data_IF_584016193569
#
_entry.id   IF_584016193569
#
_cell.length_a   1.000
_cell.length_b   1.000
_cell.length_c   1.000
_cell.angle_alpha   90.00
_cell.angle_beta   90.00
_cell.angle_gamma   90.00
#
_symmetry.space_group_name_H-M   'P 1'
#
loop_
_entity.id
_entity.type
_entity.pdbx_description
1 polymer ?
#
# COMPACT_ATOMS: atom_id res chain seq x y z
N UNK A 1 -4.96 1.83 -8.89
CA UNK A 1 -5.94 2.88 -9.25
C UNK A 1 -5.70 4.09 -9.05
N UNK A 2 -5.01 5.45 -9.28
CA UNK A 2 -4.71 6.32 -8.85
C UNK A 2 -5.60 7.69 -9.40
N UNK A 3 -6.24 9.07 -8.70
CA UNK A 3 -6.48 9.90 -8.81
C UNK A 3 -5.48 11.11 -9.72
N UNK A 4 -5.65 11.69 -10.08
CA UNK A 4 -5.28 12.56 -10.77
C UNK A 4 -5.74 13.71 -11.21
N UNK A 5 -5.77 15.06 -10.53
CA UNK A 5 -6.83 16.38 -11.06
C UNK A 5 -8.34 15.68 -10.96
N UNK A 6 -8.81 15.91 -12.48
CA UNK A 6 -9.96 15.55 -12.72
C UNK A 6 -10.37 13.90 -13.39
N UNK A 7 -9.23 13.16 -13.30
CA UNK A 7 -9.13 11.86 -14.14
C UNK A 7 -8.70 10.66 -13.15
N UNK A 8 -9.37 9.75 -12.92
CA UNK A 8 -8.81 8.37 -12.53
C UNK A 8 -8.84 7.43 -13.64
N UNK A 9 -7.01 7.10 -13.21
CA UNK A 9 -6.27 6.16 -13.86
C UNK A 9 -6.20 4.89 -13.11
N UNK A 10 -6.57 4.03 -14.18
CA UNK A 10 -6.54 2.57 -13.93
C UNK A 10 -5.58 2.09 -14.74
N UNK A 11 -4.70 1.23 -13.86
CA UNK A 11 -3.93 0.39 -14.49
C UNK A 11 -4.21 -1.30 -14.51
N UNK A 12 -4.39 -2.05 -15.74
CA UNK A 12 -4.58 -3.52 -15.81
C UNK A 12 -3.40 -4.32 -15.14
N UNK A 13 -3.99 -5.26 -14.27
CA UNK A 13 -3.14 -6.45 -12.98
C UNK A 13 -1.90 -6.56 -14.05
N UNK A 14 -1.40 -6.63 -15.08
CA UNK A 14 -0.64 -7.20 -16.76
C UNK A 14 0.36 -5.62 -17.31
N UNK A 15 -0.04 -4.09 -15.98
CA UNK A 15 0.43 -2.88 -16.71
C UNK A 15 0.76 -2.92 -18.00
N UNK A 16 -0.06 -3.26 -18.98
CA UNK A 16 0.05 -3.10 -20.53
C UNK A 16 -0.99 -2.58 -20.98
N UNK A 17 -1.81 -1.74 -20.43
CA UNK A 17 -3.12 -1.12 -20.82
C UNK A 17 -3.61 -0.20 -19.69
N UNK A 18 -3.22 1.15 -19.74
CA UNK A 18 -4.10 2.71 -18.80
C UNK A 18 -5.14 2.95 -19.01
N UNK A 19 -6.11 3.08 -18.82
CA UNK A 19 -7.46 3.58 -18.71
C UNK A 19 -7.73 4.99 -18.18
N UNK A 20 -8.47 5.71 -18.56
CA UNK A 20 -8.24 7.23 -17.89
C UNK A 20 -10.00 7.48 -18.08
N UNK A 21 -10.61 7.63 -16.90
CA UNK A 21 -11.99 7.84 -16.72
C UNK A 21 -11.90 9.24 -15.86
N UNK A 22 -13.45 10.13 -15.80
CA UNK A 22 -13.49 11.05 -15.74
C UNK A 22 -14.21 10.59 -14.19
N UNK A 23 -14.16 11.67 -13.46
CA UNK A 23 -14.49 11.53 -12.06
C UNK A 23 -16.25 11.23 -11.84
N UNK A 24 -16.95 11.25 -12.54
CA UNK A 24 -18.51 10.93 -13.12
C UNK A 24 -18.60 9.29 -13.19
N UNK A 25 -17.46 8.33 -13.45
CA UNK A 25 -17.48 7.36 -13.92
C UNK A 25 -17.40 7.08 -15.57
N UNK A 26 -17.75 8.42 -16.22
CA UNK A 26 -17.56 7.96 -17.73
C UNK A 26 -15.93 7.83 -18.14
N UNK A 27 -15.97 6.81 -19.25
CA UNK A 27 -14.95 6.48 -20.12
C UNK A 27 -13.95 7.56 -20.69
N UNK A 28 -12.44 7.94 -20.83
CA UNK A 28 -12.31 9.09 -20.93
C UNK A 28 -11.29 8.52 -22.43
N UNK A 29 -10.27 7.49 -22.10
CA UNK A 29 -9.42 7.32 -23.13
C UNK A 29 -8.58 5.62 -22.63
N UNK A 30 -7.95 5.34 -23.43
CA UNK A 30 -7.32 3.82 -22.85
C UNK A 30 -5.89 3.95 -23.92
N UNK A 31 -4.87 3.68 -23.36
CA UNK A 31 -3.52 3.50 -23.77
C UNK A 31 -2.49 2.27 -23.75
N UNK A 32 -1.79 1.72 -24.36
CA UNK A 32 -1.12 0.59 -23.78
C UNK A 32 0.08 0.82 -23.84
N UNK A 33 0.84 0.39 -23.34
CA UNK A 33 2.31 0.38 -22.81
C UNK A 33 3.11 -0.37 -23.03
N UNK A 34 4.65 -0.59 -23.94
CA UNK A 34 5.31 -1.08 -24.27
C UNK A 34 6.11 -1.86 -23.24
N UNK A 35 6.08 -1.54 -22.01
CA UNK A 35 6.87 -2.00 -21.35
C UNK A 35 5.36 -2.43 -19.66
N UNK A 36 5.99 -4.10 -19.36
CA UNK A 36 4.89 -4.51 -18.33
C UNK A 36 5.68 -4.27 -17.10
N UNK A 37 4.69 -3.81 -16.16
CA UNK A 37 5.02 -4.36 -14.62
C UNK A 37 4.29 -4.35 -14.07
N UNK A 38 4.55 -5.25 -12.87
CA UNK A 38 3.45 -6.09 -11.82
C UNK A 38 2.58 -4.99 -11.61
N UNK A 39 2.87 -3.22 -11.15
CA UNK A 39 1.85 -2.46 -10.26
C UNK A 39 2.77 -1.42 -11.36
N UNK A 40 2.05 0.17 -11.98
CA UNK A 40 2.47 1.22 -11.91
C UNK A 40 1.60 2.49 -11.53
N UNK A 41 2.36 3.68 -11.71
CA UNK A 41 1.68 4.65 -11.61
C UNK A 41 1.99 6.01 -12.20
N UNK A 42 1.31 7.18 -12.33
CA UNK A 42 1.61 8.02 -13.21
C UNK A 42 2.64 9.09 -12.49
N UNK A 43 3.32 9.97 -13.50
CA UNK A 43 3.93 10.21 -12.67
C UNK A 43 4.19 11.54 -13.86
N UNK A 44 3.24 13.00 -13.69
CA UNK A 44 3.36 13.90 -14.48
C UNK A 44 3.15 12.86 -16.34
N UNK A 45 3.61 13.53 -17.36
CA UNK A 45 3.71 12.30 -18.56
C UNK A 45 4.25 11.16 -18.48
N UNK A 46 4.65 10.87 -17.39
CA UNK A 46 5.83 9.73 -17.61
C UNK A 46 4.86 8.32 -16.55
N UNK A 47 5.08 7.42 -16.44
CA UNK A 47 5.14 6.76 -15.84
C UNK A 47 6.20 5.98 -14.82
N UNK A 48 5.70 5.68 -13.53
CA UNK A 48 6.85 4.88 -12.63
C UNK A 48 6.38 3.20 -12.68
N UNK A 49 6.72 2.35 -12.91
CA UNK A 49 6.58 0.75 -13.71
C UNK A 49 7.19 -0.15 -11.99
N UNK A 50 6.52 -0.50 -11.95
CA UNK A 50 7.64 -2.03 -10.51
C UNK A 50 7.66 -3.22 -11.76
N UNK A 51 8.68 -3.80 -11.45
CA UNK A 51 9.36 -4.45 -12.15
C UNK A 51 8.81 -5.80 -11.01
N UNK A 52 7.88 -7.04 -11.72
CA UNK A 52 8.04 -7.96 -10.89
C UNK A 52 8.79 -9.46 -11.39
N UNK A 53 8.60 -10.38 -10.96
CA UNK A 53 9.26 -11.61 -11.15
C UNK A 53 9.21 -12.16 -12.41
N UNK A 54 8.15 -11.53 -13.56
CA UNK A 54 8.30 -11.59 -14.80
C UNK A 54 9.07 -11.01 -15.68
N UNK A 55 10.10 -10.45 -14.96
CA UNK A 55 10.80 -9.73 -16.45
C UNK A 55 12.11 -9.90 -16.24
N UNK A 56 12.63 -10.36 -18.03
CA UNK A 56 13.81 -10.61 -18.13
C UNK A 56 15.00 -9.82 -17.13
N UNK A 57 14.10 -8.27 -16.90
CA UNK A 57 15.29 -8.06 -16.19
C UNK A 57 15.27 -7.18 -14.50
N UNK A 58 14.23 -8.66 -14.20
CA UNK A 58 13.27 -8.30 -12.56
C UNK A 58 14.82 -8.37 -11.77
N UNK A 59 15.81 -9.08 -12.11
CA UNK A 59 17.20 -8.94 -11.27
C UNK A 59 17.95 -7.98 -10.77
N UNK A 60 17.19 -6.73 -11.84
CA UNK A 60 18.57 -5.27 -11.98
C UNK A 60 17.83 -4.37 -11.03
N UNK A 61 16.90 -4.05 -11.07
CA UNK A 61 16.12 -3.02 -10.63
C UNK A 61 14.34 -3.14 -10.03
N UNK A 62 13.93 -2.62 -9.01
CA UNK A 62 12.41 -2.79 -9.00
C UNK A 62 11.58 -1.50 -9.24
N UNK A 63 12.43 -0.56 -9.84
CA UNK A 63 11.23 0.24 -10.53
C UNK A 63 12.04 0.68 -11.49
N UNK A 64 11.32 1.51 -12.49
CA UNK A 64 11.34 1.74 -13.94
C UNK A 64 10.77 3.31 -13.68
N UNK A 65 10.85 4.57 -14.58
CA UNK A 65 10.72 5.15 -15.17
C UNK A 65 10.47 5.13 -16.36
N UNK A 66 9.24 5.32 -17.25
CA UNK A 66 8.93 5.37 -18.69
C UNK A 66 8.39 6.78 -18.94
N UNK A 67 8.92 7.35 -20.18
CA UNK A 67 7.84 7.88 -20.85
C UNK A 67 6.22 7.48 -21.42
N UNK A 68 5.76 8.15 -21.74
CA UNK A 68 4.24 8.37 -22.31
C UNK A 68 3.89 6.97 -22.65
N UNK A 69 5.36 6.68 -23.57
CA UNK A 69 5.34 5.09 -24.79
C UNK A 69 5.34 3.80 -23.86
N UNK A 70 6.07 3.83 -22.76
CA UNK A 70 6.66 2.85 -22.21
C UNK A 70 7.94 2.80 -22.73
N UNK A 71 8.93 3.53 -23.10
CA UNK A 71 9.76 3.49 -23.01
C UNK A 71 10.79 3.56 -22.13
N UNK A 72 11.89 3.00 -21.38
CA UNK A 72 12.17 3.31 -20.05
C UNK A 72 13.59 4.31 -20.36
N UNK A 73 13.05 5.37 -19.45
CA UNK A 73 14.11 6.90 -19.11
C UNK A 73 14.98 6.51 -18.00
N UNK A 74 14.63 5.88 -16.90
CA UNK A 74 15.48 6.04 -15.53
C UNK A 74 15.32 4.38 -15.02
N UNK A 75 16.55 4.22 -14.25
CA UNK A 75 16.23 2.70 -13.35
C UNK A 75 15.85 3.20 -12.00
N UNK A 76 15.38 2.44 -11.13
CA UNK A 76 15.85 2.94 -9.67
C UNK A 76 15.79 1.84 -8.64
N UNK A 77 16.21 2.18 -7.65
CA UNK A 77 16.79 0.87 -6.75
C UNK A 77 17.06 -0.63 -7.52
N UNK A 78 18.45 -0.93 -7.26
CA UNK A 78 18.84 -2.15 -7.63
C UNK A 78 18.47 -3.76 -7.11
N UNK A 79 17.92 -4.13 -7.10
CA UNK A 79 17.44 -5.63 -6.85
C UNK A 79 18.73 -6.03 -5.77
N UNK A 80 18.51 -5.80 -4.40
CA UNK A 80 19.44 -6.66 -3.64
C UNK A 80 19.49 -8.37 -4.42
N UNK A 81 20.89 -8.45 -4.67
CA UNK A 81 21.74 -9.92 -4.90
C UNK A 81 20.67 -10.75 -5.93
N UNK A 82 20.18 -11.91 -5.83
CA UNK A 82 19.23 -12.84 -6.64
C UNK A 82 17.90 -12.52 -6.58
N UNK A 83 17.37 -11.82 -5.67
CA UNK A 83 16.23 -11.84 -5.07
C UNK A 83 15.02 -11.73 -5.94
N UNK A 84 13.71 -12.82 -5.76
CA UNK A 84 13.15 -12.70 -6.81
C UNK A 84 12.10 -10.98 -6.61
N UNK A 85 11.60 -10.59 -7.25
CA UNK A 85 10.96 -9.16 -6.77
C UNK A 85 9.75 -9.79 -6.55
N UNK A 86 9.21 -10.49 -4.77
CA UNK A 86 7.73 -11.15 -4.66
C UNK A 86 7.19 -9.58 -4.07
N UNK A 87 6.36 -9.54 -5.00
CA UNK A 87 5.42 -8.07 -4.43
C UNK A 87 5.18 -8.25 -3.04
N UNK A 88 5.51 -7.78 -1.87
CA UNK A 88 4.86 -8.52 -0.66
C UNK A 88 3.26 -7.55 -0.46
N UNK A 89 2.93 -6.51 -1.28
CA UNK A 89 2.13 -5.87 -1.37
C UNK A 89 2.24 -4.67 -2.11
N UNK A 90 1.12 -3.59 -1.96
CA UNK A 90 1.41 -2.60 -3.11
C UNK A 90 2.87 -1.72 -2.71
N UNK A 91 3.32 -1.78 -4.25
CA UNK A 91 4.76 -0.48 -3.66
C UNK A 91 4.45 0.63 -3.98
N UNK A 92 2.92 0.90 -4.29
CA UNK A 92 2.87 2.60 -4.92
C UNK A 92 1.94 3.35 -3.45
N UNK A 93 2.49 4.60 -3.32
CA UNK A 93 1.58 5.16 -2.45
C UNK A 93 1.73 6.93 -3.22
N UNK A 94 0.49 7.08 -2.72
CA UNK A 94 0.64 8.60 -3.08
C UNK A 94 -0.46 9.54 -2.55
N UNK A 95 -0.27 11.17 -2.12
CA UNK A 95 -0.66 11.38 -1.05
C UNK A 95 -1.92 12.45 -2.03
N UNK A 96 -2.73 13.30 -1.04
CA UNK A 96 -3.83 14.54 -1.86
C UNK A 96 -3.13 15.17 -2.60
N UNK A 97 -2.21 15.72 -2.40
CA UNK A 97 -0.87 16.49 -3.15
C UNK A 97 -0.40 16.10 -4.44
N UNK A 98 -0.14 14.78 -4.84
CA UNK A 98 -0.23 13.80 -5.56
C UNK A 98 1.55 13.63 -5.64
N UNK A 99 2.04 14.03 -4.31
CA UNK A 99 3.97 14.04 -4.36
C UNK A 99 3.53 12.14 -4.05
N UNK A 100 4.85 11.42 -4.50
CA UNK A 100 4.47 10.17 -5.23
C UNK A 100 5.51 9.25 -3.89
N UNK A 101 5.30 8.46 -3.08
CA UNK A 101 6.40 7.11 -2.26
C UNK A 101 6.05 5.85 -2.89
N UNK A 102 7.42 5.39 -2.43
CA UNK A 102 7.41 4.03 -3.67
C UNK A 102 7.98 3.54 -2.24
N UNK A 103 7.83 1.80 -1.94
CA UNK A 103 8.33 0.72 -1.14
C UNK A 103 8.75 -0.19 -1.63
N UNK A 104 10.08 -0.55 -1.58
CA UNK A 104 11.18 -1.65 -1.75
C UNK A 104 10.62 -2.43 -1.68
N UNK A 105 10.42 -3.43 -2.55
CA UNK A 105 10.19 -4.87 -2.44
C UNK A 105 10.07 -5.66 -0.91
N UNK A 106 10.74 -5.32 -0.40
CA UNK A 106 11.22 -6.12 1.02
C UNK A 106 12.06 -5.56 1.85
N UNK A 107 11.90 -3.98 1.72
CA UNK A 107 12.64 -2.98 2.27
C UNK A 107 11.51 -2.40 3.60
N UNK A 108 12.08 -1.86 4.67
CA UNK A 108 11.28 -0.65 5.58
C UNK A 108 11.66 0.45 5.14
N UNK A 109 11.88 0.75 4.30
CA UNK A 109 11.83 2.29 3.25
C UNK A 109 11.44 2.47 2.30
N UNK A 110 10.76 3.48 3.10
CA UNK A 110 9.64 3.98 2.05
C UNK A 110 10.37 5.67 1.58
N UNK A 111 10.22 5.36 -0.17
CA UNK A 111 10.73 6.56 -0.66
C UNK A 111 9.88 7.59 -1.40
N UNK A 112 10.59 8.61 -1.55
CA UNK A 112 9.59 9.83 -2.12
C UNK A 112 10.24 10.62 -3.62
N UNK A 113 9.68 10.39 -4.69
CA UNK A 113 10.34 10.59 -6.15
C UNK A 113 9.80 11.94 -6.21
N UNK A 114 10.93 12.50 -6.46
CA UNK A 114 10.71 14.16 -6.92
C UNK A 114 11.81 14.46 -7.56
N UNK A 115 11.39 15.62 -8.78
CA UNK A 115 12.66 15.92 -9.71
C UNK A 115 13.23 14.71 -10.59
N UNK A 116 12.29 13.69 -10.68
CA UNK A 116 12.75 12.58 -11.68
C UNK A 116 14.13 11.83 -10.48
N UNK A 117 14.13 12.02 -9.74
CA UNK A 117 15.39 11.31 -8.59
C UNK A 117 14.02 10.45 -7.61
N UNK A 118 14.22 9.38 -6.61
CA UNK A 118 13.71 8.25 -5.69
C UNK A 118 14.81 8.70 -4.75
N UNK A 119 14.99 9.42 -3.43
CA UNK A 119 15.12 9.68 -2.77
C UNK A 119 14.46 8.92 -1.30
N UNK A 120 15.19 8.58 -0.25
CA UNK A 120 14.99 7.43 0.73
C UNK A 120 14.56 8.76 2.00
N UNK A 121 12.99 8.78 2.05
CA UNK A 121 12.35 9.27 2.96
C UNK A 121 12.15 9.14 4.34
N UNK A 122 12.06 7.96 4.62
CA UNK A 122 11.75 7.31 5.99
C UNK A 122 12.10 6.15 6.09
N UNK A 123 12.77 5.35 7.14
CA UNK A 123 12.59 3.86 7.53
C UNK A 123 12.36 3.73 8.63
N UNK A 124 11.55 2.28 8.21
CA UNK A 124 10.91 1.92 9.90
C UNK A 124 12.26 0.85 10.33
N UNK A 125 11.98 0.71 11.91
CA UNK A 125 12.97 -0.56 12.33
C UNK A 125 11.61 -1.14 13.10
N UNK A 126 11.14 -2.76 12.84
CA UNK A 126 10.11 -3.27 13.08
C UNK A 126 10.45 -4.21 13.90
N UNK A 127 11.61 -3.89 14.17
CA UNK A 127 12.37 -4.79 15.51
C UNK A 127 12.18 -6.16 15.03
N UNK A 128 11.55 -6.83 16.28
CA UNK A 128 11.62 -8.74 15.64
C UNK A 128 10.75 -8.88 14.66
N UNK A 129 9.95 -8.34 13.83
CA UNK A 129 9.40 -8.40 12.94
C UNK A 129 10.21 -8.07 11.33
N UNK A 130 11.58 -7.76 11.22
CA UNK A 130 12.24 -7.70 10.26
C UNK A 130 12.57 -8.31 9.90
N UNK A 131 12.45 -8.44 8.16
CA UNK A 131 13.00 -9.28 7.87
C UNK A 131 14.88 -9.78 8.14
N UNK A 132 14.76 -11.45 8.11
CA UNK A 132 16.48 -11.51 8.23
C UNK A 132 17.20 -11.12 7.18
N UNK A 133 18.79 -11.12 7.71
CA UNK A 133 19.06 -10.68 6.10
C UNK A 133 19.51 -11.33 5.33
N UNK A 134 19.62 -13.07 5.70
CA UNK A 134 19.41 -14.36 4.76
C UNK A 134 18.04 -14.03 4.00
N UNK A 135 17.48 -13.21 3.99
CA UNK A 135 16.10 -12.90 3.07
C UNK A 135 16.87 -12.58 2.18
N UNK A 136 18.23 -11.58 2.06
CA UNK A 136 18.17 -10.80 0.72
C UNK A 136 19.57 -11.15 0.29
N UNK A 137 19.91 -12.66 0.57
CA UNK A 137 20.35 -13.35 -0.09
C UNK A 137 20.70 -14.61 -0.72
N UNK A 138 19.39 -15.22 -0.71
CA UNK A 138 19.04 -16.58 -1.61
C UNK A 138 18.45 -15.88 -2.72
N UNK A 139 18.87 -16.81 -3.47
CA UNK A 139 18.37 -17.50 -5.02
C UNK A 139 17.33 -18.13 -5.36
N UNK A 140 16.66 -19.09 -4.85
CA UNK A 140 16.03 -20.31 -4.91
C UNK A 140 14.46 -19.52 -4.31
N UNK A 141 13.71 -19.26 -4.85
CA UNK A 141 12.40 -18.74 -4.58
C UNK A 141 11.64 -20.13 -3.22
N UNK A 142 12.03 -21.00 -2.92
CA UNK A 142 11.39 -21.65 -2.05
C UNK A 142 11.66 -21.20 -0.96
N UNK A 143 13.44 -20.78 -0.88
CA UNK A 143 14.09 -20.38 0.18
C UNK A 143 13.57 -18.92 0.95
N UNK A 144 13.19 -18.29 0.22
CA UNK A 144 11.85 -16.98 0.54
C UNK A 144 11.04 -17.64 1.47
N UNK A 145 10.31 -18.39 0.52
CA UNK A 145 8.92 -18.92 1.53
C UNK A 145 9.22 -19.72 2.95
N UNK A 146 10.17 -20.03 2.96
CA UNK A 146 10.71 -20.87 3.79
C UNK A 146 10.84 -20.00 4.85
N UNK A 147 11.90 -19.09 4.75
CA UNK A 147 12.01 -17.79 5.35
C UNK A 147 10.92 -16.80 5.90
N UNK A 148 9.93 -16.50 5.14
CA UNK A 148 8.91 -15.65 5.09
C UNK A 148 7.99 -17.21 6.16
N UNK A 149 7.67 -18.00 6.33
CA UNK A 149 6.72 -19.22 7.49
C UNK A 149 7.48 -19.34 8.23
N UNK A 150 9.15 -18.91 8.32
CA UNK A 150 9.51 -19.54 9.98
C UNK A 150 9.61 -18.75 11.22
N UNK A 151 9.12 -17.38 10.73
CA UNK A 151 8.56 -16.89 11.50
C UNK A 151 7.66 -15.37 11.57
N UNK A 152 7.75 -14.78 12.46
CA UNK A 152 6.37 -13.60 12.29
C UNK A 152 7.05 -12.23 11.00
N UNK A 153 6.59 -11.66 9.96
CA UNK A 153 7.51 -10.84 9.15
C UNK A 153 6.44 -9.51 9.13
N UNK A 154 7.19 -8.37 9.36
CA UNK A 154 6.47 -6.96 9.26
C UNK A 154 6.44 -6.85 7.34
N UNK A 155 5.27 -6.77 6.71
CA UNK A 155 4.47 -6.14 5.84
C UNK A 155 4.47 -5.00 5.78
N UNK A 156 4.56 -3.40 5.18
CA UNK A 156 4.05 -2.07 4.96
C UNK A 156 3.22 -2.24 3.49
N UNK A 157 1.76 -2.76 4.06
CA UNK A 157 0.82 -2.59 2.97
C UNK A 157 0.43 -1.62 2.65
N UNK A 158 -0.06 -0.31 3.38
CA UNK A 158 -0.41 1.40 2.78
C UNK A 158 0.63 2.00 3.43
N UNK A 159 0.62 3.62 2.94
CA UNK A 159 1.52 4.66 3.59
C UNK A 159 0.74 5.78 3.19
N UNK A 160 0.60 6.83 4.34
CA UNK A 160 0.09 7.90 3.85
C UNK A 160 0.56 9.36 4.70
N UNK A 161 0.58 10.50 3.93
CA UNK A 161 0.89 11.65 4.24
C UNK A 161 0.58 12.24 4.05
N UNK A 162 0.51 13.36 5.23
CA UNK A 162 -0.22 14.56 5.32
C UNK A 162 0.27 15.82 5.58
N UNK A 163 0.24 16.83 5.78
CA UNK A 163 1.29 18.02 6.69
C UNK A 163 1.00 18.16 8.12
N UNK A 164 0.03 16.82 8.59
CA UNK A 164 -0.42 16.32 10.27
C UNK A 164 -0.28 15.67 10.27
N UNK A 165 -0.23 14.63 9.52
CA UNK A 165 -0.37 12.74 9.61
C UNK A 165 0.58 12.28 9.06
N UNK A 166 1.39 11.08 9.03
CA UNK A 166 2.08 10.20 8.99
C UNK A 166 1.59 9.05 9.10
N UNK A 167 0.59 8.24 7.74
CA UNK A 167 0.35 6.87 9.08
C UNK A 167 0.99 5.44 7.93
N UNK A 168 1.20 4.39 8.57
CA UNK A 168 1.72 3.51 8.00
C UNK A 168 0.63 2.13 8.40
N UNK A 169 0.37 1.47 7.70
CA UNK A 169 -0.32 -0.19 7.44
C UNK A 169 0.73 -0.85 7.60
N UNK A 170 0.72 -1.55 8.54
CA UNK A 170 1.14 -2.90 8.47
C UNK A 170 1.05 -4.07 8.37
N UNK A 171 1.02 -5.66 7.85
CA UNK A 171 0.64 -7.00 7.85
C UNK A 171 1.82 -7.32 8.55
N UNK A 172 1.40 -7.86 9.88
CA UNK A 172 2.46 -9.00 11.05
C UNK A 172 2.12 -10.48 10.55
N UNK A 173 2.83 -10.93 9.07
CA UNK A 173 2.26 -12.26 8.93
C UNK A 173 3.22 -13.61 9.68
N UNK A 174 2.27 -14.62 10.10
CA UNK A 174 2.63 -15.80 10.44
C UNK A 174 2.11 -17.12 9.89
N UNK A 175 1.99 -17.42 8.74
CA UNK A 175 1.03 -18.50 8.49
C UNK A 175 0.83 -19.53 9.57
N UNK A 176 -0.84 -20.33 10.24
CA UNK A 176 -1.57 -19.33 9.51
C UNK A 176 -2.41 -17.80 9.95
N UNK A 177 -1.67 -17.23 11.28
CA UNK A 177 -2.33 -16.33 11.17
C UNK A 177 -1.57 -15.12 10.66
N UNK A 178 -2.63 -13.70 10.66
CA UNK A 178 -1.82 -12.23 10.92
C UNK A 178 -2.47 -11.75 11.50
N UNK A 179 -2.17 -10.69 11.68
CA UNK A 179 -2.47 -9.60 12.83
C UNK A 179 -1.99 -7.97 12.05
N UNK A 180 -2.79 -7.31 12.57
CA UNK A 180 -1.92 -5.87 11.54
C UNK A 180 -1.54 -5.18 12.91
N UNK A 181 -0.73 -4.28 12.40
CA UNK A 181 0.09 -2.90 13.15
C UNK A 181 0.08 -1.58 12.45
N UNK A 182 -0.58 -1.33 12.88
CA UNK A 182 -0.78 0.67 12.52
C UNK A 182 -0.20 1.10 13.21
N UNK A 183 0.85 1.94 12.46
CA UNK A 183 1.62 3.41 12.96
C UNK A 183 0.77 4.77 12.71
N UNK A 184 0.58 5.58 13.73
CA UNK A 184 0.26 7.34 13.45
C UNK A 184 1.19 7.86 13.93
N UNK A 185 1.98 8.64 13.10
CA UNK A 185 2.18 9.78 13.55
C UNK A 185 1.65 11.27 13.63
N UNK A 186 1.66 12.09 14.68
CA UNK A 186 1.15 13.25 14.64
C UNK A 186 2.05 14.12 15.93
N UNK A 187 2.28 15.33 15.63
CA UNK A 187 2.97 16.19 16.22
C UNK A 187 4.85 15.48 16.40
N UNK A 188 4.87 14.98 15.66
CA UNK A 188 6.63 14.46 15.59
C UNK A 188 6.66 12.75 16.88
N UNK A 189 5.45 12.58 17.78
CA UNK A 189 4.74 11.14 18.40
C UNK A 189 4.49 9.99 17.34
N UNK A 190 5.09 9.05 17.70
CA UNK A 190 4.29 7.40 17.34
C UNK A 190 3.44 6.79 17.90
N UNK A 191 2.13 6.90 17.81
CA UNK A 191 1.56 6.12 18.46
C UNK A 191 1.07 4.82 17.33
N UNK A 192 1.44 3.87 18.27
CA UNK A 192 1.02 2.26 17.66
C UNK A 192 0.01 1.37 17.81
N UNK A 193 -1.04 0.90 16.75
CA UNK A 193 -2.18 0.40 17.29
C UNK A 193 -1.91 -1.25 17.03
N UNK A 194 -2.30 -2.17 17.30
CA UNK A 194 -2.51 -3.33 16.86
C UNK A 194 -3.63 -3.46 17.44
N UNK A 195 -4.56 -4.21 15.46
CA UNK A 195 -5.58 -4.38 15.48
C UNK A 195 -5.36 -6.25 15.52
N UNK A 196 -6.48 -7.25 15.74
CA UNK A 196 -6.54 -8.41 15.64
C UNK A 196 -6.39 -8.55 13.96
N UNK A 197 -6.44 -9.95 14.02
CA UNK A 197 -6.84 -10.33 12.01
C UNK A 197 -8.11 -10.31 11.57
N UNK A 198 -8.43 -10.34 10.44
CA UNK A 198 -9.69 -9.47 9.83
C UNK A 198 -10.95 -10.37 10.35
N UNK A 199 -10.53 -11.65 10.83
CA UNK A 199 -11.62 -12.42 11.33
C UNK A 199 -12.30 -11.59 12.65
N UNK A 200 -11.15 -11.09 13.47
CA UNK A 200 -10.90 -10.72 14.90
C UNK A 200 -11.48 -8.97 14.93
N UNK A 201 -11.03 -8.27 13.92
CA UNK A 201 -11.12 -6.66 14.26
C UNK A 201 -11.92 -6.34 12.82
N UNK A 202 -12.88 -5.15 12.96
CA UNK A 202 -13.27 -4.96 12.11
C UNK A 202 -12.70 -3.84 11.09
N UNK A 203 -11.72 -3.69 11.77
CA UNK A 203 -10.58 -2.40 11.19
C UNK A 203 -9.51 -3.04 10.76
N UNK A 204 -9.45 -4.53 10.76
CA UNK A 204 -7.90 -4.54 10.77
C UNK A 204 -7.27 -4.62 9.03
N UNK A 205 -8.03 -4.64 8.32
CA UNK A 205 -8.05 -4.65 6.53
C UNK A 205 -8.20 -3.25 6.29
N UNK A 206 -9.40 -2.53 7.19
CA UNK A 206 -10.21 -1.26 6.17
C UNK A 206 -9.33 -0.44 5.92
N UNK A 207 -8.57 0.22 6.47
CA UNK A 207 -7.60 1.62 6.34
C UNK A 207 -7.37 1.62 4.92
N UNK A 208 -8.35 3.11 4.11
CA UNK A 208 -8.39 2.75 2.97
C UNK A 208 -7.99 4.17 2.23
N UNK A 209 -8.13 5.41 3.43
CA UNK A 209 -7.63 6.71 3.24
C UNK A 209 -7.35 7.74 4.35
N UNK A 210 -6.47 8.92 4.03
CA UNK A 210 -6.11 9.52 5.23
C UNK A 210 -6.56 11.17 4.77
N UNK A 211 -7.20 11.73 5.39
CA UNK A 211 -7.73 13.82 4.85
C UNK A 211 -7.34 14.28 6.01
N UNK A 212 -6.43 15.24 5.57
CA UNK A 212 -5.57 16.05 6.79
C UNK A 212 -5.34 15.37 8.28
N UNK A 213 -5.98 15.36 9.18
CA UNK A 213 -5.83 14.34 10.47
C UNK A 213 -6.80 13.37 10.40
N UNK A 214 -7.63 13.21 9.59
CA UNK A 214 -8.72 12.35 9.76
C UNK A 214 -8.27 10.89 8.70
N UNK A 215 -8.82 9.73 9.34
CA UNK A 215 -8.39 8.61 8.70
C UNK A 215 -9.70 7.98 8.49
N UNK A 216 -9.97 7.12 7.20
CA UNK A 216 -10.32 6.32 6.90
C UNK A 216 -10.80 5.02 6.88
N UNK A 217 -12.04 4.27 7.35
CA UNK A 217 -11.69 2.60 7.40
C UNK A 217 -12.63 2.41 6.45
N UNK A 218 -12.72 1.31 5.22
CA UNK A 218 -13.48 0.54 4.78
C UNK A 218 -14.07 -0.31 5.48
N UNK A 219 -15.34 -0.76 5.95
CA UNK A 219 -15.38 -1.78 6.43
C UNK A 219 -16.86 -2.88 6.13
N UNK A 220 -16.90 -4.14 6.51
CA UNK A 220 -17.67 -4.71 5.79
C UNK A 220 -18.94 -4.72 6.83
N UNK A 221 -20.32 -4.74 6.62
CA UNK A 221 -21.30 -4.68 7.69
C UNK A 221 -21.73 -5.72 8.46
N UNK A 222 -20.59 -6.92 8.48
CA UNK A 222 -21.09 -8.24 8.58
C UNK A 222 -19.71 -7.94 9.78
N UNK A 223 -18.87 -7.51 9.89
CA UNK A 223 -17.54 -6.87 10.73
C UNK A 223 -18.03 -6.39 12.11
N UNK A 224 -19.04 -5.58 11.92
CA UNK A 224 -19.54 -4.48 12.92
C UNK A 224 -19.98 -4.86 14.42
N UNK A 225 -20.50 -6.77 14.48
CA UNK A 225 -20.33 -7.24 15.24
C UNK A 225 -19.69 -7.44 16.16
N UNK A 226 -18.23 -7.78 15.80
CA UNK A 226 -17.18 -7.63 16.43
C UNK A 226 -16.57 -6.70 16.91
N UNK A 227 -17.19 -4.98 16.73
CA UNK A 227 -16.59 -4.38 17.51
C UNK A 227 -17.50 -4.05 19.46
N UNK A 228 -15.74 -4.05 20.10
CA UNK A 228 -16.08 -3.60 21.47
C UNK A 228 -17.55 -2.98 21.60
N UNK A 229 -17.57 -2.73 22.95
CA UNK A 229 -18.52 -1.64 23.85
C UNK A 229 -18.01 -0.73 23.89
N UNK A 230 -16.71 -0.08 24.21
CA UNK A 230 -16.10 0.59 24.23
C UNK A 230 -15.93 1.56 22.34
N UNK A 231 -15.63 1.04 21.40
CA UNK A 231 -15.63 1.45 20.36
C UNK A 231 -17.30 1.98 20.01
N UNK A 232 -18.10 1.37 20.05
CA UNK A 232 -19.75 0.99 19.95
C UNK A 232 -20.07 2.79 21.04
N UNK A 233 -19.42 2.43 22.01
CA UNK A 233 -19.96 4.12 22.68
C UNK A 233 -19.15 5.61 22.50
N UNK A 234 -18.04 5.08 21.46
CA UNK A 234 -17.13 6.61 20.67
C UNK A 234 -17.53 6.28 19.79
N UNK A 235 -18.74 5.88 19.35
CA UNK A 235 -19.65 6.16 17.88
C UNK A 235 -20.60 7.02 17.86
N UNK A 236 -20.44 8.28 16.95
CA UNK A 236 -21.04 9.68 16.89
C UNK A 236 -22.84 9.29 16.28
N UNK A 237 -22.87 8.47 15.69
CA UNK A 237 -23.68 8.50 14.46
C UNK A 237 -24.77 6.47 15.17
N UNK A 238 -24.61 6.00 16.19
CA UNK A 238 -24.86 4.54 16.56
C UNK A 238 -26.13 4.30 15.91
N UNK A 239 -26.89 5.28 15.16
CA UNK A 239 -28.29 4.70 14.62
C UNK A 239 -27.76 4.14 13.47
N UNK A 240 -26.33 3.83 12.83
CA UNK A 240 -26.40 3.54 11.21
C UNK A 240 -26.07 1.71 12.11
N UNK A 241 -26.09 1.67 13.21
CA UNK A 241 -25.77 0.57 13.44
C UNK A 241 -27.44 -0.90 13.83
N UNK A 242 -28.32 0.36 13.26
CA UNK A 242 -29.57 -0.77 14.08
C UNK A 242 -30.11 -1.09 13.02
N UNK A 243 -30.06 -0.70 11.51
CA UNK A 243 -30.37 -1.54 10.62
C UNK A 243 -29.38 -1.83 9.50
N UNK A 244 -28.22 -2.51 10.15
CA UNK A 244 -27.42 -3.09 8.86
C UNK A 244 -27.46 -4.07 8.28
N UNK A 245 -27.66 -3.90 6.99
CA UNK A 245 -27.84 -5.07 6.09
C UNK A 245 -26.31 -5.96 6.22
N UNK A 246 -26.00 -7.23 6.82
CA UNK A 246 -24.96 -7.95 6.50
C UNK A 246 -24.14 -7.85 5.18
N UNK A 247 -25.42 -8.40 4.39
CA UNK A 247 -24.85 -8.30 2.84
C UNK A 247 -24.57 -6.58 2.16
N UNK A 248 -25.38 -6.15 2.55
CA UNK A 248 -24.98 -4.55 2.19
C UNK A 248 -23.50 -3.95 2.05
N UNK A 249 -23.64 -2.72 1.33
CA UNK A 249 -22.35 -2.08 0.91
C UNK A 249 -21.57 -1.64 2.26
N UNK A 250 -20.30 -1.83 1.65
CA UNK A 250 -19.03 -1.58 2.82
C UNK A 250 -19.40 -0.17 3.33
N UNK A 251 -19.11 0.09 4.83
CA UNK A 251 -19.38 1.43 5.74
C UNK A 251 -17.94 2.03 5.63
N UNK A 252 -17.85 3.28 5.47
CA UNK A 252 -16.97 4.50 5.98
C UNK A 252 -17.22 4.22 7.27
N UNK A 253 -16.27 4.39 7.77
CA UNK A 253 -15.87 4.68 9.65
C UNK A 253 -14.46 6.34 9.26
N UNK A 254 -15.01 6.96 9.29
CA UNK A 254 -13.48 8.11 9.92
C UNK A 254 -13.36 8.35 11.37
N UNK A 255 -12.00 8.61 11.77
CA UNK A 255 -11.39 8.49 13.13
C UNK A 255 -11.07 9.86 12.89
N UNK A 256 -11.42 10.55 14.32
CA UNK A 256 -10.75 11.75 14.50
C UNK A 256 -9.89 11.88 15.91
N UNK A 257 -8.34 12.01 15.66
CA UNK A 257 -7.62 12.35 17.05
C UNK A 257 -8.49 12.99 17.79
N UNK A 258 -8.22 13.11 19.43
CA UNK A 258 -9.21 14.19 20.45
C UNK A 258 -8.77 14.80 20.90
#
# INVERSE_FOLDING_TARGET
MQICNDTIVIFSLSGRRVDFFYKDGSHNSSKDLATIGFGALKCGNNYILSKGLNSKDAHNNQFVLTDSTGEILEKFLPAPGNMPLIALGSPFFYDESGEIFLKGTAGYTIYKYQNGKLESFMEFDMGKYNLPKEFFTQSDPADYVNILESKENAIIARFFQTPRLTVIHTFIMKMPSAFVLNGFKRDGKWMWVRLASKEGDPFADGLCAVFGDRFVFSISPASLGNMSQTERELTINPEIMENLDPEGGMILVEFYFK
#
